data_IF_754439795753
#
_entry.id   IF_754439795753
#
_cell.length_a   1.000
_cell.length_b   1.000
_cell.length_c   1.000
_cell.angle_alpha   90.00
_cell.angle_beta   90.00
_cell.angle_gamma   90.00
#
_symmetry.space_group_name_H-M   'P 1'
#
loop_
_entity.id
_entity.type
_entity.pdbx_description
1 polymer ?
#
# COMPACT_ATOMS: atom_id res chain seq x y z
N UNK A 1 -8.01 -2.34 19.10
CA UNK A 1 -7.52 -2.41 17.81
C UNK A 1 -7.45 -4.16 17.44
N UNK A 2 -8.41 -4.02 15.91
CA UNK A 2 -8.08 -5.63 15.74
C UNK A 2 -6.74 -5.22 14.64
N UNK A 3 -5.78 -6.74 14.78
CA UNK A 3 -5.23 -6.79 14.04
C UNK A 3 -5.23 -7.39 12.77
N UNK A 4 -5.07 -7.15 12.09
CA UNK A 4 -5.60 -7.82 10.49
C UNK A 4 -4.55 -8.53 9.72
N UNK A 5 -4.18 -9.59 9.89
CA UNK A 5 -3.34 -10.62 9.03
C UNK A 5 -3.83 -11.08 7.40
N UNK A 6 -3.16 -10.86 6.71
CA UNK A 6 -3.52 -11.14 5.58
C UNK A 6 -2.34 -12.61 4.99
N UNK A 7 -2.64 -13.40 3.94
CA UNK A 7 -2.11 -14.28 3.62
C UNK A 7 -2.71 -13.96 2.21
N UNK A 8 -1.52 -13.43 1.45
CA UNK A 8 -1.32 -13.43 -0.14
C UNK A 8 -2.02 -14.44 -0.94
N UNK A 9 -0.85 -15.32 -0.48
CA UNK A 9 -0.54 -16.68 -1.09
C UNK A 9 -1.51 -17.95 -1.12
N UNK A 10 -2.58 -17.86 0.32
CA UNK A 10 -3.62 -18.53 0.36
C UNK A 10 -5.03 -18.08 -0.01
N UNK A 11 -5.23 -16.30 0.08
CA UNK A 11 -6.01 -15.93 -1.10
C UNK A 11 -5.99 -15.62 -2.25
N UNK A 12 -4.38 -15.98 -3.13
CA UNK A 12 -4.40 -16.14 -4.65
C UNK A 12 -4.92 -17.87 -5.43
N UNK A 13 -4.78 -18.64 -4.41
CA UNK A 13 -5.08 -20.50 -4.64
C UNK A 13 -6.30 -19.99 -4.21
N UNK A 14 -6.90 -19.70 -3.06
CA UNK A 14 -8.63 -18.97 -3.72
C UNK A 14 -9.31 -18.51 -4.62
N UNK A 15 -8.80 -17.46 -4.90
CA UNK A 15 -8.89 -16.45 -6.22
C UNK A 15 -8.86 -17.47 -7.72
N UNK A 16 -7.95 -18.91 -7.39
CA UNK A 16 -7.80 -19.60 -8.50
C UNK A 16 -9.24 -20.56 -8.31
N UNK A 17 -9.32 -21.03 -7.60
CA UNK A 17 -10.10 -22.40 -6.74
C UNK A 17 -11.38 -21.28 -7.48
N UNK A 18 -11.66 -20.49 -7.12
CA UNK A 18 -13.40 -19.41 -7.57
C UNK A 18 -13.32 -19.43 -8.79
N UNK A 19 -12.12 -19.49 -9.84
CA UNK A 19 -12.51 -19.23 -10.87
C UNK A 19 -12.40 -20.31 -11.44
N UNK A 20 -12.09 -21.65 -10.92
CA UNK A 20 -12.57 -23.21 -11.43
C UNK A 20 -14.46 -22.92 -11.36
N UNK A 21 -14.84 -22.76 -9.77
CA UNK A 21 -16.26 -23.23 -9.70
C UNK A 21 -17.06 -22.00 -10.47
N UNK A 22 -16.13 -20.79 -10.66
CA UNK A 22 -17.36 -19.93 -11.69
C UNK A 22 -17.49 -20.13 -13.80
N UNK A 23 -15.83 -21.32 -13.67
CA UNK A 23 -16.48 -21.93 -15.13
C UNK A 23 -17.08 -23.01 -14.74
N UNK A 24 -17.49 -23.90 -14.05
CA UNK A 24 -17.78 -25.15 -13.94
C UNK A 24 -19.24 -24.89 -13.86
N UNK A 25 -20.07 -23.68 -12.84
CA UNK A 25 -21.46 -23.24 -12.99
C UNK A 25 -21.56 -22.32 -14.38
N UNK A 26 -20.92 -22.50 -14.57
CA UNK A 26 -21.27 -21.15 -16.21
C UNK A 26 -21.46 -22.77 -17.55
N UNK A 27 -20.40 -23.91 -17.52
CA UNK A 27 -20.62 -24.62 -18.23
C UNK A 27 -21.97 -25.58 -17.60
N UNK A 28 -22.09 -26.01 -16.48
CA UNK A 28 -23.80 -26.75 -16.21
C UNK A 28 -24.73 -25.60 -16.41
N UNK A 29 -24.62 -24.46 -16.11
CA UNK A 29 -25.79 -23.90 -16.46
C UNK A 29 -26.04 -23.61 -18.24
N UNK A 30 -24.93 -24.01 -18.72
CA UNK A 30 -25.30 -23.45 -20.28
C UNK A 30 -25.36 -25.36 -20.97
N UNK A 31 -25.05 -26.53 -20.03
CA UNK A 31 -25.63 -27.60 -20.70
C UNK A 31 -26.72 -27.72 -20.26
N UNK A 32 -27.58 -27.24 -19.07
CA UNK A 32 -28.96 -27.88 -18.50
C UNK A 32 -29.95 -26.60 -19.55
N UNK A 33 -29.61 -25.15 -20.27
CA UNK A 33 -30.03 -24.89 -20.96
C UNK A 33 -31.20 -24.99 -22.00
N UNK A 34 -30.99 -26.06 -22.67
CA UNK A 34 -31.92 -26.58 -23.73
C UNK A 34 -32.57 -27.30 -23.15
N UNK A 35 -31.96 -28.43 -22.31
CA UNK A 35 -33.08 -29.59 -22.08
C UNK A 35 -34.10 -29.12 -21.05
N UNK A 36 -33.89 -28.22 -20.36
CA UNK A 36 -34.90 -27.25 -19.22
C UNK A 36 -35.61 -26.38 -20.02
N UNK A 37 -35.69 -25.44 -20.64
CA UNK A 37 -36.20 -24.33 -21.56
C UNK A 37 -37.19 -25.20 -22.72
N UNK A 38 -36.62 -25.86 -23.32
CA UNK A 38 -37.51 -26.55 -24.23
C UNK A 38 -38.38 -28.31 -23.88
N UNK A 39 -39.54 -27.74 -22.42
CA UNK A 39 -40.04 -28.90 -21.88
C UNK A 39 -41.28 -29.27 -22.78
N UNK A 40 -41.57 -30.55 -23.07
CA UNK A 40 -42.27 -31.06 -24.35
C UNK A 40 -43.55 -31.17 -22.99
N UNK A 41 -44.79 -30.75 -23.26
CA UNK A 41 -45.98 -30.97 -22.67
C UNK A 41 -45.89 -32.45 -22.82
N UNK A 42 -46.35 -33.49 -21.70
CA UNK A 42 -46.48 -34.56 -21.03
C UNK A 42 -47.65 -35.37 -22.12
N UNK A 43 -49.02 -34.16 -22.27
CA UNK A 43 -50.50 -34.88 -22.68
C UNK A 43 -50.18 -33.57 -24.33
N UNK A 44 -51.50 -33.98 -25.02
CA UNK A 44 -52.13 -33.20 -25.98
C UNK A 44 -53.18 -31.86 -25.48
N UNK A 45 -53.61 -32.14 -23.65
CA UNK A 45 -54.43 -31.27 -23.00
C UNK A 45 -53.99 -29.88 -22.75
N UNK A 46 -54.64 -29.27 -22.21
CA UNK A 46 -54.04 -27.66 -22.19
C UNK A 46 -53.48 -27.67 -20.80
N UNK A 47 -53.71 -28.38 -19.67
CA UNK A 47 -52.88 -28.31 -18.78
C UNK A 47 -51.40 -28.89 -18.61
N UNK A 48 -51.34 -29.73 -19.31
CA UNK A 48 -49.59 -30.28 -19.62
C UNK A 48 -49.50 -29.07 -20.42
N UNK A 49 -49.70 -28.74 -21.20
CA UNK A 49 -49.45 -27.54 -22.18
C UNK A 49 -48.94 -26.65 -21.22
N UNK A 50 -49.82 -25.94 -19.96
CA UNK A 50 -49.45 -24.91 -19.19
C UNK A 50 -48.39 -25.31 -18.36
N UNK A 51 -48.94 -26.54 -17.76
CA UNK A 51 -47.11 -26.89 -17.04
C UNK A 51 -45.74 -26.99 -17.48
N UNK A 52 -45.79 -27.30 -19.15
CA UNK A 52 -44.94 -27.28 -19.94
C UNK A 52 -44.21 -25.79 -20.25
N UNK A 53 -45.62 -24.76 -20.59
CA UNK A 53 -44.87 -23.38 -20.41
C UNK A 53 -44.25 -23.17 -19.25
N UNK A 54 -44.88 -22.95 -18.00
CA UNK A 54 -44.38 -22.87 -17.09
C UNK A 54 -43.10 -22.84 -16.05
N UNK A 55 -42.91 -24.35 -16.10
CA UNK A 55 -41.15 -24.84 -16.12
C UNK A 55 -40.16 -24.21 -17.41
N UNK A 56 -40.56 -23.87 -18.43
CA UNK A 56 -39.70 -23.46 -19.68
C UNK A 56 -39.82 -22.40 -19.36
N UNK A 57 -40.38 -21.10 -19.04
CA UNK A 57 -40.56 -19.90 -18.29
C UNK A 57 -39.74 -19.82 -16.88
N UNK A 58 -39.98 -20.64 -16.16
CA UNK A 58 -39.02 -21.02 -14.57
C UNK A 58 -37.45 -20.66 -15.55
N UNK A 59 -37.42 -22.18 -16.42
CA UNK A 59 -36.00 -21.78 -16.55
C UNK A 59 -35.17 -20.49 -17.98
N UNK A 60 -36.32 -20.21 -18.17
CA UNK A 60 -35.21 -18.94 -18.96
C UNK A 60 -35.54 -17.63 -17.59
N UNK A 61 -35.92 -17.77 -16.71
CA UNK A 61 -35.93 -16.91 -15.56
C UNK A 61 -34.64 -17.22 -14.77
N UNK A 62 -34.57 -18.69 -14.73
CA UNK A 62 -33.12 -19.11 -14.11
C UNK A 62 -31.82 -18.79 -14.54
N UNK A 63 -31.96 -18.98 -15.99
CA UNK A 63 -30.78 -18.58 -17.33
C UNK A 63 -30.45 -16.98 -17.01
N UNK A 64 -31.42 -16.20 -17.13
CA UNK A 64 -31.30 -14.84 -16.71
C UNK A 64 -30.52 -14.31 -15.57
N UNK A 65 -30.59 -14.97 -14.36
CA UNK A 65 -30.23 -14.95 -13.12
C UNK A 65 -29.03 -15.34 -12.83
N UNK A 66 -28.65 -16.71 -13.59
CA UNK A 66 -27.14 -17.64 -13.81
C UNK A 66 -26.25 -16.43 -14.51
N UNK A 67 -26.80 -15.61 -15.79
CA UNK A 67 -25.76 -14.61 -16.34
C UNK A 67 -25.09 -13.44 -15.32
N UNK A 68 -26.15 -12.93 -14.88
CA UNK A 68 -26.35 -12.28 -13.17
C UNK A 68 -25.31 -12.51 -12.45
N UNK A 69 -25.11 -13.32 -12.10
CA UNK A 69 -24.67 -14.24 -10.69
C UNK A 69 -23.01 -14.39 -11.36
N UNK A 70 -23.05 -15.33 -12.87
CA UNK A 70 -21.70 -15.25 -13.70
C UNK A 70 -20.76 -13.46 -13.46
N UNK A 71 -21.38 -12.79 -13.88
CA UNK A 71 -20.97 -11.58 -14.06
C UNK A 71 -20.22 -10.80 -12.21
N UNK A 72 -21.24 -10.92 -11.75
CA UNK A 72 -20.42 -10.87 -10.31
C UNK A 72 -19.94 -11.70 -9.89
N UNK A 73 -20.03 -12.77 -10.09
CA UNK A 73 -19.18 -13.79 -9.95
C UNK A 73 -17.32 -13.53 -10.43
N UNK A 74 -17.52 -13.15 -11.71
CA UNK A 74 -15.90 -12.39 -12.47
C UNK A 74 -15.46 -11.28 -11.85
N UNK A 75 -16.60 -10.00 -11.58
CA UNK A 75 -16.14 -9.01 -10.73
C UNK A 75 -15.23 -9.33 -9.24
N UNK A 76 -15.76 -10.03 -8.26
CA UNK A 76 -15.69 -10.61 -7.19
C UNK A 76 -13.74 -11.63 -6.95
N UNK A 77 -13.85 -12.43 -8.36
CA UNK A 77 -12.86 -13.06 -8.84
C UNK A 77 -11.41 -11.50 -8.84
N UNK A 78 -11.68 -10.78 -9.73
CA UNK A 78 -11.18 -9.34 -10.05
C UNK A 78 -10.57 -8.81 -9.25
N UNK A 79 -11.72 -8.57 -8.12
CA UNK A 79 -11.26 -7.68 -7.04
C UNK A 79 -10.83 -8.42 -6.22
N UNK A 80 -10.84 -9.47 -5.96
CA UNK A 80 -9.71 -10.35 -4.78
C UNK A 80 -8.71 -10.77 -5.49
N UNK A 81 -7.90 -10.72 -6.72
CA UNK A 81 -7.07 -11.01 -7.36
C UNK A 81 -6.38 -9.37 -7.16
N UNK A 82 -6.40 -8.13 -7.30
CA UNK A 82 -6.14 -7.03 -7.14
C UNK A 82 -6.35 -6.76 -5.82
N UNK A 83 -6.84 -7.22 -4.93
CA UNK A 83 -6.54 -7.02 -3.36
C UNK A 83 -5.09 -8.25 -2.73
N UNK A 84 -4.92 -9.21 -3.51
CA UNK A 84 -3.68 -9.95 -3.52
C UNK A 84 -2.71 -9.55 -3.75
N UNK A 85 -2.80 -8.42 -5.33
CA UNK A 85 -1.53 -7.84 -5.25
C UNK A 85 -1.42 -6.44 -4.07
N UNK A 86 -2.21 -5.91 -4.09
CA UNK A 86 -2.20 -4.89 -3.28
C UNK A 86 -1.35 -5.51 -1.86
N UNK A 87 -1.50 -6.50 -1.24
CA UNK A 87 -1.27 -6.73 0.05
C UNK A 87 -0.03 -7.11 -0.28
N UNK A 88 0.88 -8.01 -1.45
CA UNK A 88 2.18 -8.55 -1.53
C UNK A 88 2.71 -7.34 -2.27
N UNK A 89 2.12 -6.52 -2.47
CA UNK A 89 2.97 -4.93 -2.73
C UNK A 89 3.50 -4.33 -1.57
N UNK A 90 2.43 -4.34 -0.76
CA UNK A 90 2.48 -4.24 0.75
C UNK A 90 3.38 -4.43 1.41
N UNK A 91 3.53 -5.90 1.52
CA UNK A 91 4.79 -6.97 2.28
C UNK A 91 5.84 -6.29 1.58
N UNK A 92 5.84 -6.16 0.11
CA UNK A 92 6.94 -6.28 -0.54
C UNK A 92 7.83 -4.73 -0.19
N UNK A 93 6.85 -3.96 -0.07
CA UNK A 93 7.35 -2.55 -0.31
C UNK A 93 7.75 -2.23 1.27
N UNK A 94 7.35 -3.06 2.52
CA UNK A 94 7.75 -3.01 3.93
C UNK A 94 8.99 -3.90 4.15
N UNK A 95 9.28 -5.07 2.98
CA UNK A 95 10.23 -5.89 3.78
C UNK A 95 12.01 -5.67 2.59
N UNK A 96 11.51 -4.71 1.78
CA UNK A 96 13.14 -4.02 0.99
C UNK A 96 13.76 -3.06 2.01
N UNK A 97 13.23 -2.23 2.61
CA UNK A 97 13.97 -1.69 3.45
C UNK A 97 14.42 -2.29 5.11
N UNK A 98 13.64 -3.56 5.16
CA UNK A 98 14.51 -3.75 6.17
C UNK A 98 15.95 -4.95 5.97
N UNK A 99 15.48 -5.38 4.92
CA UNK A 99 16.53 -6.57 3.70
C UNK A 99 18.01 -5.26 3.99
N UNK A 100 17.47 -4.27 3.48
CA UNK A 100 18.76 -3.27 3.43
C UNK A 100 19.32 -2.83 4.71
N UNK A 101 18.42 -2.95 5.71
CA UNK A 101 18.95 -2.54 7.29
C UNK A 101 19.65 -4.14 7.43
N UNK A 102 19.43 -5.04 7.09
CA UNK A 102 20.28 -6.34 8.16
C UNK A 102 21.16 -6.57 6.94
N UNK A 103 21.69 -6.10 5.72
CA UNK A 103 22.87 -6.15 4.92
C UNK A 103 24.00 -4.98 5.22
N UNK A 104 23.57 -4.18 5.90
CA UNK A 104 24.29 -3.09 6.53
C UNK A 104 24.34 -3.50 7.90
N UNK A 105 23.84 -3.97 8.47
CA UNK A 105 24.09 -3.83 10.14
C UNK A 105 25.34 -5.45 10.07
N UNK A 106 25.06 -6.75 8.79
CA UNK A 106 25.91 -7.35 8.59
C UNK A 106 27.46 -6.68 8.35
N UNK A 107 27.48 -5.86 7.15
CA UNK A 107 28.38 -5.23 6.40
C UNK A 107 29.01 -4.39 7.89
N UNK A 108 28.54 -3.90 9.25
CA UNK A 108 29.23 -3.26 9.81
C UNK A 108 29.75 -4.48 10.83
N UNK A 109 28.87 -5.69 10.98
CA UNK A 109 29.63 -6.98 12.07
C UNK A 109 31.50 -7.56 10.99
N UNK A 110 31.04 -7.28 10.00
CA UNK A 110 32.01 -8.19 9.07
C UNK A 110 33.33 -6.90 8.54
N UNK A 111 32.94 -5.52 9.05
CA UNK A 111 33.82 -4.75 9.16
C UNK A 111 35.18 -4.34 9.86
N UNK A 112 36.84 -4.16 9.76
CA UNK A 112 37.59 -4.33 10.23
C UNK A 112 37.35 -2.96 11.45
N UNK A 113 37.85 -3.28 12.59
CA UNK A 113 37.50 -2.14 14.00
C UNK A 113 38.15 -0.86 13.74
N UNK A 114 38.95 -0.88 13.05
CA UNK A 114 39.32 1.23 12.66
C UNK A 114 38.35 1.66 11.79
N UNK A 115 37.21 1.86 11.18
CA UNK A 115 36.59 2.20 10.34
C UNK A 115 35.48 3.40 11.11
N UNK A 116 34.93 2.73 12.11
CA UNK A 116 33.74 3.41 13.52
C UNK A 116 34.63 4.61 14.24
N UNK A 117 36.07 5.19 13.94
CA UNK A 117 36.30 6.09 14.94
C UNK A 117 36.13 7.69 14.44
N UNK A 118 35.38 7.79 13.53
CA UNK A 118 35.52 9.31 12.40
C UNK A 118 34.38 10.38 12.49
N UNK A 119 33.36 9.94 13.18
CA UNK A 119 32.19 11.12 13.39
C UNK A 119 31.73 11.46 14.55
N UNK A 120 32.18 12.70 15.14
CA UNK A 120 31.52 12.92 16.26
C UNK A 120 30.79 14.23 16.05
N UNK A 121 29.58 14.54 16.74
CA UNK A 121 28.27 15.32 16.83
C UNK A 121 28.51 16.49 17.38
N UNK A 122 28.19 17.65 17.06
CA UNK A 122 27.89 19.24 17.34
C UNK A 122 27.28 19.64 16.56
N UNK A 123 26.18 20.03 17.47
CA UNK A 123 24.83 21.01 17.22
C UNK A 123 25.29 22.72 16.21
N UNK A 124 24.86 23.18 15.51
CA UNK A 124 25.02 24.66 15.11
C UNK A 124 23.34 25.48 15.01
N UNK A 125 23.06 26.38 15.55
CA UNK A 125 22.68 27.12 14.39
C UNK A 125 22.96 27.89 13.69
N UNK A 126 22.00 28.29 12.98
CA UNK A 126 21.53 28.05 10.94
C UNK A 126 22.96 29.15 10.98
N UNK A 127 24.29 27.96 10.05
CA UNK A 127 25.15 28.71 9.15
C UNK A 127 24.45 29.80 8.07
N UNK A 128 24.69 30.83 7.15
CA UNK A 128 24.63 31.20 6.55
C UNK A 128 24.51 30.23 5.33
N UNK A 129 23.55 29.70 4.60
CA UNK A 129 23.72 29.24 3.53
C UNK A 129 23.52 29.51 2.16
N UNK A 130 23.55 30.73 2.18
CA UNK A 130 23.46 31.63 0.69
C UNK A 130 24.78 31.11 -0.56
N UNK A 131 24.42 30.67 -1.27
CA UNK A 131 25.07 30.15 -2.35
C UNK A 131 25.65 28.65 -2.21
N UNK A 132 24.45 27.83 -1.83
CA UNK A 132 25.01 26.49 -1.75
C UNK A 132 24.17 25.84 -2.68
N UNK A 133 24.94 24.85 -3.57
CA UNK A 133 24.41 24.43 -4.53
C UNK A 133 23.17 23.70 -5.03
N UNK A 134 22.89 22.95 -3.57
CA UNK A 134 21.75 22.20 -3.14
C UNK A 134 21.29 21.69 -1.65
N UNK A 135 20.31 21.76 -1.17
CA UNK A 135 19.94 21.57 0.23
C UNK A 135 18.90 20.79 0.43
N UNK A 136 19.21 19.63 0.87
CA UNK A 136 18.72 18.49 1.54
C UNK A 136 17.86 18.95 2.97
N UNK A 137 16.45 18.76 2.95
CA UNK A 137 16.05 18.80 4.15
C UNK A 137 15.68 17.54 5.19
N UNK A 138 15.90 17.17 6.00
CA UNK A 138 15.58 16.15 6.38
C UNK A 138 14.91 16.58 7.63
N UNK A 139 13.56 15.73 7.72
CA UNK A 139 12.64 15.52 8.74
C UNK A 139 13.45 14.04 9.83
N UNK A 140 12.31 14.44 10.64
CA UNK A 140 13.11 13.23 12.05
C UNK A 140 11.52 12.25 11.96
N UNK A 141 11.83 10.92 12.55
CA UNK A 141 10.56 9.87 11.91
C UNK A 141 9.59 10.46 13.20
N UNK A 142 8.79 9.96 13.08
CA UNK A 142 7.67 9.74 14.29
C UNK A 142 7.87 9.73 15.52
N UNK A 143 7.42 10.84 16.93
CA UNK A 143 7.89 10.85 18.13
C UNK A 143 9.66 11.31 18.17
N UNK A 144 10.03 12.07 17.53
CA UNK A 144 11.12 12.58 16.94
C UNK A 144 11.27 13.72 16.75
N UNK A 145 10.69 14.91 17.27
CA UNK A 145 10.46 16.01 16.83
C UNK A 145 11.73 16.86 16.14
N UNK A 146 12.73 16.66 16.80
CA UNK A 146 14.06 17.30 16.62
C UNK A 146 15.08 16.02 16.15
N UNK A 147 15.49 15.49 15.01
CA UNK A 147 16.04 15.02 14.18
C UNK A 147 17.03 14.70 14.66
N UNK A 148 17.74 13.39 15.37
CA UNK A 148 19.19 13.19 15.96
C UNK A 148 20.37 13.47 15.16
N UNK A 149 21.22 13.72 15.84
CA UNK A 149 22.61 13.84 14.77
C UNK A 149 23.30 12.63 13.82
N UNK A 150 22.80 11.89 14.30
CA UNK A 150 22.89 9.85 14.11
C UNK A 150 22.08 10.20 12.72
N UNK A 151 20.82 10.70 12.73
CA UNK A 151 19.87 10.51 12.14
C UNK A 151 20.19 11.00 10.79
N UNK A 152 20.30 12.32 11.14
CA UNK A 152 21.06 13.34 9.74
C UNK A 152 21.95 12.80 9.10
N UNK A 153 23.43 12.33 9.65
CA UNK A 153 24.74 12.09 9.13
C UNK A 153 24.00 10.69 8.47
N UNK A 154 23.52 9.62 8.68
CA UNK A 154 23.00 8.70 8.33
C UNK A 154 22.40 8.57 7.09
N UNK A 155 20.98 9.44 7.33
CA UNK A 155 20.28 10.19 6.18
C UNK A 155 21.39 11.00 4.56
N UNK A 156 22.19 11.66 5.65
CA UNK A 156 23.36 12.33 4.45
C UNK A 156 24.15 11.53 3.77
N UNK A 157 24.86 10.61 4.38
CA UNK A 157 25.69 9.34 3.85
C UNK A 157 24.85 8.44 3.11
N UNK A 158 23.54 8.17 3.05
CA UNK A 158 23.12 7.11 2.25
C UNK A 158 22.31 7.51 1.31
N UNK A 159 21.83 8.58 1.22
CA UNK A 159 20.79 9.40 0.32
C UNK A 159 20.68 10.27 -0.48
N UNK A 160 21.50 11.33 0.70
CA UNK A 160 21.85 13.11 -0.01
C UNK A 160 22.69 13.11 -0.60
N UNK A 161 24.32 12.63 0.07
CA UNK A 161 25.54 12.65 -1.11
C UNK A 161 25.59 11.56 -2.42
N UNK A 162 24.30 10.54 -2.03
CA UNK A 162 24.64 9.59 -3.31
C UNK A 162 23.75 10.39 -4.17
N UNK A 163 22.12 10.97 -4.16
CA UNK A 163 21.63 11.51 -5.21
C UNK A 163 22.06 12.93 -5.58
N UNK A 164 22.96 13.83 -4.74
CA UNK A 164 23.18 15.21 -4.97
C UNK A 164 24.99 14.99 -4.30
N UNK A 165 26.10 14.91 -5.09
CA UNK A 165 26.89 15.29 -4.78
C UNK A 165 27.54 16.42 -4.18
N UNK A 166 27.84 16.67 -2.45
CA UNK A 166 28.25 18.03 -2.29
C UNK A 166 27.02 18.99 -1.78
N UNK A 167 25.75 18.32 -1.98
CA UNK A 167 24.53 18.98 -1.12
C UNK A 167 24.96 19.39 0.48
N UNK A 168 23.93 20.39 0.41
CA UNK A 168 24.08 20.58 2.04
C UNK A 168 23.08 20.03 3.30
N UNK A 169 23.30 19.59 4.18
CA UNK A 169 21.98 18.74 4.94
C UNK A 169 22.07 19.61 5.98
N UNK A 170 20.15 20.00 5.84
CA UNK A 170 19.58 21.02 6.75
C UNK A 170 18.68 19.98 7.35
N UNK A 171 18.65 19.97 8.92
CA UNK A 171 17.45 19.40 9.79
C UNK A 171 16.41 20.26 9.59
N UNK A 172 14.71 19.65 10.08
CA UNK A 172 14.13 20.30 9.75
C UNK A 172 13.09 19.78 11.51
N UNK A 173 13.28 20.55 12.24
CA UNK A 173 12.18 20.24 13.38
C UNK A 173 10.73 20.22 12.92
N UNK A 174 9.76 19.23 13.24
CA UNK A 174 8.62 18.95 12.64
C UNK A 174 7.82 18.42 14.11
N UNK A 175 6.40 18.57 14.33
CA UNK A 175 6.00 18.34 15.45
C UNK A 175 5.82 16.44 15.85
N UNK A 176 5.75 15.83 14.81
CA UNK A 176 5.99 14.19 14.85
C UNK A 176 5.18 13.91 15.14
N UNK A 177 3.78 14.06 16.15
CA UNK A 177 3.36 13.97 16.76
C UNK A 177 2.03 12.68 17.06
N UNK A 178 2.02 11.84 17.55
CA UNK A 178 1.24 10.50 17.07
C UNK A 178 0.17 10.10 18.12
N UNK A 179 -0.57 10.96 19.46
CA UNK A 179 -0.75 10.94 20.13
C UNK A 179 -2.37 9.69 19.90
N UNK A 180 -2.55 8.62 20.67
CA UNK A 180 -1.83 8.49 22.20
C UNK A 180 -0.75 7.49 21.76
N UNK A 181 0.07 7.28 20.86
CA UNK A 181 0.87 6.10 20.29
C UNK A 181 2.42 6.95 21.42
N UNK A 182 2.66 7.97 21.27
CA UNK A 182 3.98 8.98 21.41
C UNK A 182 3.40 9.42 23.12
N UNK A 183 2.40 9.54 23.36
CA UNK A 183 2.50 10.00 24.73
C UNK A 183 1.60 10.61 25.08
N UNK A 184 0.78 11.12 25.92
CA UNK A 184 -0.74 11.90 26.94
C UNK A 184 -0.10 13.69 26.20
N UNK A 185 0.98 14.16 26.11
CA UNK A 185 1.10 15.54 26.13
C UNK A 185 1.67 15.63 24.35
N UNK A 186 1.53 14.30 23.72
CA UNK A 186 1.44 14.73 21.90
C UNK A 186 0.57 15.70 21.42
N UNK A 187 0.34 15.77 20.03
CA UNK A 187 -0.46 16.26 19.11
C UNK A 187 -1.15 15.35 18.81
N UNK A 188 -2.51 15.72 18.26
CA UNK A 188 -3.07 14.05 17.48
C UNK A 188 -2.59 13.91 15.95
N UNK A 189 -2.27 13.00 15.68
CA UNK A 189 -1.85 12.81 14.23
C UNK A 189 -2.22 14.06 13.32
N UNK A 190 -3.31 14.64 12.75
CA UNK A 190 -4.03 15.08 11.69
C UNK A 190 -3.76 16.55 12.44
N UNK A 191 -3.27 16.79 13.74
CA UNK A 191 -2.67 18.16 13.97
C UNK A 191 -1.32 18.48 14.10
N UNK A 192 -0.52 17.25 14.35
CA UNK A 192 0.66 17.09 13.81
C UNK A 192 1.32 17.06 12.19
N UNK A 193 0.23 16.61 11.50
CA UNK A 193 0.90 16.51 9.80
C UNK A 193 0.63 17.98 9.11
N UNK A 194 -0.27 18.67 10.07
CA UNK A 194 -1.09 20.03 9.15
C UNK A 194 -0.14 20.95 9.54
N UNK A 195 0.76 21.29 11.13
CA UNK A 195 1.90 21.84 11.30
C UNK A 195 3.07 21.34 10.50
N UNK A 196 3.55 20.22 10.71
CA UNK A 196 4.38 19.71 10.06
C UNK A 196 4.60 20.11 8.66
N UNK A 197 3.49 19.60 7.32
CA UNK A 197 3.62 20.45 6.43
C UNK A 197 3.58 21.97 6.33
N UNK A 198 3.12 22.87 7.20
CA UNK A 198 3.32 24.26 7.10
C UNK A 198 4.99 24.49 7.72
N UNK A 199 5.51 23.73 8.62
CA UNK A 199 6.81 24.34 8.93
C UNK A 199 7.97 23.69 7.38
N UNK A 200 7.61 22.77 6.90
CA UNK A 200 8.22 22.05 5.53
C UNK A 200 8.05 23.03 4.66
N UNK A 201 6.56 23.57 3.96
CA UNK A 201 6.21 25.12 3.13
C UNK A 201 7.22 25.69 3.44
N UNK A 202 7.09 26.38 5.19
CA UNK A 202 7.84 27.54 5.22
C UNK A 202 9.65 27.47 4.83
N UNK A 203 9.87 26.50 5.37
CA UNK A 203 11.41 26.20 5.31
C UNK A 203 11.65 26.33 3.56
N UNK A 204 11.11 25.25 2.57
CA UNK A 204 11.61 25.40 1.21
C UNK A 204 10.97 27.00 0.70
N UNK A 205 10.50 27.86 0.98
CA UNK A 205 9.73 29.31 0.46
C UNK A 205 10.67 30.29 1.20
N UNK A 206 11.51 30.01 2.39
CA UNK A 206 12.60 30.76 2.92
C UNK A 206 13.60 30.55 1.90
N UNK A 207 14.77 29.22 2.00
CA UNK A 207 15.42 28.47 1.16
C UNK A 207 15.21 29.17 0.14
N UNK A 208 13.84 28.51 -1.22
CA UNK A 208 14.54 29.14 -2.22
C UNK A 208 14.25 30.44 -2.59
N UNK A 209 13.54 31.72 -1.49
CA UNK A 209 13.70 32.92 -1.81
C UNK A 209 15.30 33.32 -2.08
N UNK A 210 16.21 32.42 -0.32
CA UNK A 210 17.39 33.18 -0.43
C UNK A 210 18.24 32.31 -1.71
N UNK A 211 17.57 32.00 -2.69
CA UNK A 211 18.16 31.46 -4.45
C UNK A 211 18.89 29.75 -3.91
N UNK A 212 18.68 29.45 -2.78
CA UNK A 212 18.91 27.73 -2.94
C UNK A 212 18.60 26.76 -3.38
N UNK A 213 18.84 25.45 -4.01
CA UNK A 213 18.16 24.73 -4.63
C UNK A 213 17.83 23.73 -3.44
N UNK A 214 16.71 23.18 -3.47
CA UNK A 214 15.74 22.54 -2.09
C UNK A 214 15.19 20.86 -2.84
#
# INVERSE_FOLDING_TARGET
MSYLMAAPDMLATAATELQGIGSALTAATAAAAAPTTAVAAAGADEVSTAVAALFSARAQAQQALARQAAAFHAELVQTLTAAVDAYAGAEAANAAPLQSLVHHARALVDAPTGALAANPVAGSTAPGLSGARAIALIMGPSGFPVPPTTYLNAVNWLYVQVLDQGASVFPLTTPEGLYPITGVNSLTFNVSVTQGAATLNNAIQFLVGAGNHV
#
